data_IF_637679070934
#
_entry.id   IF_637679070934
#
_cell.length_a   1.000
_cell.length_b   1.000
_cell.length_c   1.000
_cell.angle_alpha   90.00
_cell.angle_beta   90.00
_cell.angle_gamma   90.00
#
_symmetry.space_group_name_H-M   'P 1'
#
loop_
_entity.id
_entity.type
_entity.pdbx_description
1 polymer ?
#
# COMPACT_ATOMS: atom_id res chain seq x y z
N UNK A 1 -13.20 12.38 -21.13
CA UNK A 1 -12.70 12.44 -19.53
C UNK A 1 -12.67 11.28 -19.36
N UNK A 2 -11.38 10.64 -18.42
CA UNK A 2 -10.84 9.37 -18.16
C UNK A 2 -12.03 9.43 -16.42
N UNK A 3 -12.45 8.52 -16.19
CA UNK A 3 -12.85 8.79 -14.68
C UNK A 3 -12.37 7.62 -13.94
N UNK A 4 -11.04 7.73 -13.11
CA UNK A 4 -10.01 7.22 -12.04
C UNK A 4 -10.97 6.84 -10.87
N UNK A 5 -11.50 5.85 -9.89
CA UNK A 5 -11.89 5.46 -8.77
C UNK A 5 -10.45 5.15 -8.09
N UNK A 6 -10.76 5.85 -7.26
CA UNK A 6 -9.29 4.93 -5.90
C UNK A 6 -9.74 4.64 -4.68
N UNK A 7 -10.08 3.57 -4.01
CA UNK A 7 -10.22 3.10 -3.26
C UNK A 7 -9.02 3.25 -1.99
N UNK A 8 -9.55 3.17 -0.76
CA UNK A 8 -8.59 3.74 0.05
C UNK A 8 -7.86 4.73 0.07
N UNK A 9 -8.54 6.34 -0.60
CA UNK A 9 -8.44 7.34 -0.78
C UNK A 9 -7.70 8.12 0.07
N UNK A 10 -8.46 7.59 1.24
CA UNK A 10 -7.55 8.60 2.75
C UNK A 10 -6.85 7.99 3.76
N UNK A 11 -6.27 6.69 2.64
CA UNK A 11 -5.19 5.99 3.40
C UNK A 11 -4.18 6.27 2.94
N UNK A 12 -2.80 5.77 3.43
CA UNK A 12 -1.24 6.26 3.25
C UNK A 12 -0.85 6.28 1.68
N UNK A 13 -1.32 5.31 0.91
CA UNK A 13 -0.61 5.00 -0.46
C UNK A 13 -2.17 5.73 -1.06
N UNK A 14 -3.38 5.48 -1.10
CA UNK A 14 -4.66 6.05 -1.83
C UNK A 14 -4.43 7.51 -1.78
N UNK A 15 -4.18 8.12 -0.42
CA UNK A 15 -3.93 9.53 -0.76
C UNK A 15 -2.89 10.39 -1.96
N UNK A 16 -1.66 9.30 -1.16
CA UNK A 16 -1.16 10.19 -2.32
C UNK A 16 -0.98 9.76 -3.83
N UNK A 17 -2.07 8.67 -4.27
CA UNK A 17 -2.78 8.41 -5.67
C UNK A 17 -3.76 9.47 -6.03
N UNK A 18 -4.40 10.00 -5.27
CA UNK A 18 -5.05 11.01 -5.70
C UNK A 18 -4.43 12.79 -5.79
N UNK A 19 -3.55 12.94 -4.15
CA UNK A 19 -2.81 13.71 -4.84
C UNK A 19 -1.97 13.99 -5.46
N UNK A 20 -0.76 12.87 -6.32
CA UNK A 20 -0.34 12.90 -7.21
C UNK A 20 -1.24 12.84 -9.06
N UNK A 21 -1.94 12.08 -8.78
CA UNK A 21 -3.57 12.17 -10.09
C UNK A 21 -3.62 14.17 -10.23
N UNK A 22 -4.25 14.88 -8.94
CA UNK A 22 -4.57 16.33 -9.48
C UNK A 22 -3.11 16.83 -9.98
N UNK A 23 -1.83 16.76 -9.42
CA UNK A 23 -1.21 17.07 -10.01
C UNK A 23 -0.51 16.52 -11.18
N UNK A 24 -0.87 15.72 -11.96
CA UNK A 24 -0.02 15.14 -13.58
C UNK A 24 -0.60 16.49 -13.89
N UNK A 25 0.43 16.18 -15.47
CA UNK A 25 -0.20 16.91 -16.77
C UNK A 25 -1.50 16.99 -16.87
N UNK A 26 -2.06 15.32 -17.00
CA UNK A 26 -3.33 15.04 -17.91
C UNK A 26 -4.09 15.25 -16.68
N UNK A 27 -4.10 16.04 -15.70
CA UNK A 27 -5.55 15.97 -14.80
C UNK A 27 -6.74 16.48 -14.79
N UNK A 28 -6.55 17.73 -16.47
CA UNK A 28 -7.62 18.55 -17.04
C UNK A 28 -8.48 17.53 -18.18
N UNK A 29 -7.69 15.94 -17.85
CA UNK A 29 -8.67 15.14 -18.94
C UNK A 29 -9.45 13.98 -18.03
N UNK A 30 -9.02 14.19 -17.06
CA UNK A 30 -8.86 12.90 -15.88
C UNK A 30 -10.18 13.93 -14.49
N UNK A 31 -11.13 12.97 -14.59
CA UNK A 31 -12.32 12.91 -13.18
C UNK A 31 -11.69 11.90 -12.18
N UNK A 32 -10.64 12.47 -11.15
CA UNK A 32 -10.68 11.73 -9.85
C UNK A 32 -11.83 11.87 -8.94
N UNK A 33 -12.15 10.66 -8.92
CA UNK A 33 -13.19 9.49 -7.66
C UNK A 33 -12.26 9.33 -6.57
N UNK A 34 -12.83 10.02 -5.59
CA UNK A 34 -12.09 9.53 -4.14
C UNK A 34 -12.90 8.50 -2.99
N UNK A 35 -12.63 7.42 -3.33
CA UNK A 35 -14.10 7.17 -2.42
C UNK A 35 -13.83 7.00 -1.24
N UNK A 36 -14.44 7.23 -0.02
CA UNK A 36 -14.67 7.41 1.65
C UNK A 36 -15.71 6.86 2.18
N UNK A 37 -15.50 6.26 3.27
CA UNK A 37 -16.74 5.45 3.97
C UNK A 37 -17.47 6.30 4.80
N UNK A 38 -17.00 7.90 5.20
CA UNK A 38 -17.62 8.72 5.86
C UNK A 38 -17.57 10.30 5.28
N UNK A 39 -18.52 11.17 5.55
CA UNK A 39 -18.65 12.73 5.13
C UNK A 39 -17.52 13.01 5.77
N UNK A 40 -16.96 12.88 7.11
CA UNK A 40 -15.84 13.48 7.23
C UNK A 40 -14.52 13.08 6.97
N UNK A 41 -14.45 11.71 6.32
CA UNK A 41 -13.52 11.33 5.50
C UNK A 41 -13.96 12.14 3.92
N UNK A 42 -14.30 12.60 3.48
CA UNK A 42 -14.65 13.19 2.04
C UNK A 42 -14.22 14.66 2.46
N UNK A 43 -14.46 15.35 3.78
CA UNK A 43 -13.68 16.59 3.85
C UNK A 43 -12.06 17.12 3.55
N UNK A 44 -11.40 15.98 3.75
CA UNK A 44 -10.36 15.91 3.54
C UNK A 44 -9.76 16.39 1.82
N UNK A 45 -10.53 15.90 0.90
CA UNK A 45 -10.34 16.34 -0.20
C UNK A 45 -11.10 17.47 -1.00
N UNK A 46 -11.78 18.27 0.32
CA UNK A 46 -12.31 19.69 -0.52
C UNK A 46 -11.42 20.79 -0.92
N UNK A 47 -9.57 20.52 -0.12
CA UNK A 47 -9.13 21.19 -0.85
C UNK A 47 -8.39 21.25 -1.76
N UNK A 48 -8.94 20.40 -2.76
CA UNK A 48 -8.90 20.11 -4.17
C UNK A 48 -9.73 20.71 -5.01
N UNK A 49 -11.17 21.42 -4.48
CA UNK A 49 -12.10 21.75 -5.14
C UNK A 49 -12.66 20.95 -6.20
N UNK A 50 -12.91 21.21 -7.30
CA UNK A 50 -13.58 20.41 -8.27
C UNK A 50 -12.89 19.44 -8.64
N UNK A 51 -11.55 19.33 -8.36
CA UNK A 51 -10.42 18.21 -9.32
C UNK A 51 -10.94 16.80 -8.76
N UNK A 52 -11.38 17.05 -7.48
CA UNK A 52 -11.63 15.62 -7.16
C UNK A 52 -13.41 15.43 -6.56
N UNK A 53 -13.95 14.25 -6.81
CA UNK A 53 -15.22 13.95 -6.36
C UNK A 53 -15.27 13.10 -5.65
N UNK A 54 -15.94 13.15 -4.00
CA UNK A 54 -16.03 12.46 -3.46
C UNK A 54 -16.88 11.24 -3.68
N UNK A 55 -16.99 9.77 -3.15
CA UNK A 55 -18.46 8.68 -3.39
C UNK A 55 -18.31 8.18 -1.94
N UNK A 56 -19.25 7.65 -1.46
CA UNK A 56 -19.22 7.03 -0.42
C UNK A 56 -19.35 5.56 -1.20
N UNK A 57 -18.28 4.65 -0.22
CA UNK A 57 -18.30 3.43 -0.58
C UNK A 57 -17.85 2.53 0.62
N UNK A 58 -18.73 1.63 0.87
CA UNK A 58 -18.65 1.25 2.15
C UNK A 58 -18.89 -0.50 1.44
N UNK A 59 -17.93 -1.46 1.62
CA UNK A 59 -17.87 -2.83 1.05
C UNK A 59 -18.25 -3.62 2.07
N UNK A 60 -19.37 -3.40 3.27
CA UNK A 60 -20.42 -4.49 3.77
C UNK A 60 -21.85 -3.88 3.13
N UNK A 61 -22.08 -3.01 2.18
CA UNK A 61 -23.32 -2.46 1.28
C UNK A 61 -22.81 -2.55 -0.64
N UNK A 62 -23.45 -3.63 -0.72
CA UNK A 62 -23.36 -3.57 -2.40
C UNK A 62 -23.73 -2.09 -2.90
N UNK A 63 -24.83 -1.79 -3.09
CA UNK A 63 -25.07 -0.48 -3.65
C UNK A 63 -24.56 0.47 -3.58
N UNK A 64 -23.75 0.92 -2.59
CA UNK A 64 -22.93 1.57 -2.15
C UNK A 64 -21.32 1.49 -3.27
N UNK A 65 -21.49 0.35 -3.95
CA UNK A 65 -19.94 -0.04 -4.24
C UNK A 65 -20.46 -0.16 -5.59
N UNK A 66 -21.69 -0.59 -6.35
CA UNK A 66 -22.26 -0.15 -7.80
C UNK A 66 -22.37 1.22 -8.05
N UNK A 67 -22.92 2.01 -7.11
CA UNK A 67 -22.71 3.56 -7.24
C UNK A 67 -21.23 4.16 -7.44
N UNK A 68 -20.50 3.52 -7.09
CA UNK A 68 -18.84 4.07 -6.83
C UNK A 68 -18.15 3.52 -8.17
N UNK A 69 -19.02 2.47 -8.39
CA UNK A 69 -18.48 2.27 -9.97
C UNK A 69 -18.96 2.41 -11.24
N UNK A 70 -20.29 3.43 -10.78
CA UNK A 70 -20.66 3.76 -12.23
C UNK A 70 -19.67 4.93 -12.81
N UNK A 71 -19.80 4.35 -14.64
CA UNK A 71 -19.44 5.15 -15.21
C UNK A 71 -17.61 5.63 -14.88
N UNK A 72 -17.08 4.76 -13.83
CA UNK A 72 -15.44 4.52 -14.22
C UNK A 72 -14.96 3.55 -14.95
N UNK A 73 -13.81 4.66 -15.52
CA UNK A 73 -13.26 4.00 -16.63
C UNK A 73 -11.61 2.95 -15.95
N UNK A 74 -11.01 3.47 -15.15
CA UNK A 74 -10.02 2.95 -14.06
C UNK A 74 -10.20 2.93 -12.94
N UNK A 75 -9.65 1.72 -12.10
CA UNK A 75 -9.67 1.66 -11.01
C UNK A 75 -8.21 1.76 -9.94
N UNK A 76 -7.89 2.63 -9.14
CA UNK A 76 -6.96 1.86 -7.95
C UNK A 76 -7.57 1.29 -6.70
N UNK A 77 -7.16 -0.02 -6.70
CA UNK A 77 -8.13 -0.95 -5.95
C UNK A 77 -6.88 -1.12 -4.99
N UNK A 78 -7.33 -0.40 -3.75
CA UNK A 78 -6.45 -1.51 -2.19
C UNK A 78 -7.85 -1.53 -1.27
N UNK A 79 -7.41 -2.63 -1.17
CA UNK A 79 -7.74 -3.73 -0.05
C UNK A 79 -7.37 -3.54 1.37
N UNK A 80 -7.78 -3.71 2.12
CA UNK A 80 -7.70 -4.19 3.56
C UNK A 80 -7.45 -5.72 4.17
N UNK A 81 -6.15 -6.16 4.47
CA UNK A 81 -6.54 -7.49 4.70
C UNK A 81 -7.28 -7.90 5.98
N UNK A 82 -8.50 -8.67 5.82
CA UNK A 82 -9.30 -9.10 6.34
C UNK A 82 -9.70 -10.48 6.75
N UNK A 83 -9.99 -11.17 8.06
CA UNK A 83 -9.64 -12.52 8.46
C UNK A 83 -10.77 -13.18 7.39
N UNK A 84 -11.24 -12.61 7.10
CA UNK A 84 -12.73 -13.04 6.12
C UNK A 84 -12.70 -12.12 5.38
N UNK A 85 -12.62 -13.33 3.88
CA UNK A 85 -12.72 -12.24 2.37
C UNK A 85 -14.01 -12.00 2.16
N UNK A 86 -15.04 -12.80 2.90
CA UNK A 86 -16.12 -12.37 2.84
C UNK A 86 -16.76 -10.43 3.19
N UNK A 87 -16.07 -9.71 3.49
CA UNK A 87 -15.67 -8.47 3.39
C UNK A 87 -15.20 -7.65 2.00
N UNK A 88 -14.64 -8.62 1.12
CA UNK A 88 -14.46 -7.79 -0.27
C UNK A 88 -15.28 -9.06 -0.91
N UNK A 89 -15.68 -9.63 -0.83
CA UNK A 89 -16.72 -10.48 -1.50
C UNK A 89 -17.49 -9.54 -2.30
N UNK A 90 -18.28 -8.60 -1.91
CA UNK A 90 -19.05 -7.81 -2.56
C UNK A 90 -18.27 -7.01 -3.54
N UNK A 91 -17.35 -6.49 -3.26
CA UNK A 91 -16.41 -5.46 -3.96
C UNK A 91 -15.25 -6.42 -5.11
N UNK A 92 -15.39 -7.86 -5.33
CA UNK A 92 -14.44 -8.49 -5.93
C UNK A 92 -15.75 -9.28 -7.18
N UNK A 93 -17.08 -9.64 -6.48
CA UNK A 93 -18.31 -10.07 -7.10
C UNK A 93 -18.71 -9.01 -8.19
N UNK A 94 -18.76 -7.77 -7.49
CA UNK A 94 -19.63 -6.71 -8.82
C UNK A 94 -18.23 -5.98 -9.54
N UNK A 95 -16.25 -6.29 -9.48
CA UNK A 95 -15.65 -5.94 -10.07
C UNK A 95 -15.58 -7.13 -11.18
N UNK A 96 -16.44 -8.21 -10.89
CA UNK A 96 -16.09 -9.62 -11.52
C UNK A 96 -16.91 -10.11 -13.01
N UNK A 97 -18.66 -9.10 -12.11
CA UNK A 97 -19.91 -8.85 -12.73
C UNK A 97 -20.44 -7.78 -13.42
N UNK A 98 -18.91 -6.64 -13.36
CA UNK A 98 -19.30 -5.80 -13.90
C UNK A 98 -19.17 -5.42 -15.59
N UNK A 99 -20.63 -5.34 -16.07
CA UNK A 99 -20.78 -5.21 -17.24
C UNK A 99 -20.36 -3.86 -17.79
N UNK A 100 -19.70 -2.95 -17.20
CA UNK A 100 -19.47 -1.39 -17.37
C UNK A 100 -17.76 -1.35 -18.44
N UNK A 101 -17.55 0.21 -17.77
CA UNK A 101 -16.28 0.31 -19.32
C UNK A 101 -14.96 0.75 -18.19
N UNK A 102 -14.43 -0.32 -16.86
CA UNK A 102 -13.69 -0.14 -16.46
C UNK A 102 -12.18 -1.54 -17.46
N UNK A 103 -11.63 -0.43 -17.97
CA UNK A 103 -10.82 -0.94 -18.63
C UNK A 103 -9.38 -0.98 -18.06
N UNK A 104 -8.91 -0.68 -16.84
CA UNK A 104 -7.64 -0.84 -16.05
C UNK A 104 -7.57 -0.75 -15.05
N UNK A 105 -7.67 -1.94 -13.94
CA UNK A 105 -7.29 -2.13 -12.53
C UNK A 105 -5.92 -2.28 -12.30
N UNK A 106 -5.33 -1.22 -11.50
CA UNK A 106 -4.27 -1.20 -10.73
C UNK A 106 -4.70 -1.85 -9.20
N UNK A 107 -4.02 -2.81 -9.20
CA UNK A 107 -4.16 -3.15 -7.41
C UNK A 107 -2.78 -2.93 -7.15
N UNK A 108 -3.09 -2.31 -6.07
CA UNK A 108 -1.93 -2.71 -4.53
C UNK A 108 -2.47 -3.99 -3.84
N UNK A 109 -0.89 -4.74 -4.14
CA UNK A 109 -1.22 -6.15 -3.75
C UNK A 109 -0.13 -6.10 -2.68
N UNK A 110 0.65 -7.20 -2.77
CA UNK A 110 1.95 -7.35 -1.51
C UNK A 110 2.82 -8.19 -2.28
N UNK A 111 4.38 -8.19 -2.07
CA UNK A 111 5.20 -9.40 -2.32
C UNK A 111 4.76 -10.43 -1.44
N UNK A 112 4.68 -10.65 -0.61
CA UNK A 112 3.46 -12.09 0.07
C UNK A 112 2.42 -12.60 -1.02
N UNK A 113 2.26 -12.22 -1.83
CA UNK A 113 1.08 -12.74 -2.91
C UNK A 113 2.09 -13.57 -3.78
N UNK A 114 3.25 -12.89 -4.36
CA UNK A 114 4.46 -13.35 -5.61
C UNK A 114 5.08 -14.87 -4.20
N UNK A 115 5.33 -14.74 -2.94
CA UNK A 115 5.55 -15.60 -1.97
C UNK A 115 4.30 -17.65 -1.96
N UNK A 116 3.25 -17.08 -2.55
CA UNK A 116 2.35 -18.02 -2.29
C UNK A 116 2.48 -18.83 -3.38
N UNK A 117 3.22 -18.36 -4.67
CA UNK A 117 3.41 -18.44 -5.49
C UNK A 117 4.52 -19.52 -5.92
N UNK A 118 5.54 -19.62 -4.59
CA UNK A 118 6.28 -20.57 -4.50
C UNK A 118 6.37 -21.11 -3.27
N UNK A 119 5.01 -21.06 -2.63
CA UNK A 119 4.89 -22.57 -1.69
C UNK A 119 5.51 -21.70 -0.36
N UNK A 120 5.31 -20.91 -0.08
CA UNK A 120 5.97 -20.05 0.97
C UNK A 120 4.47 -18.99 1.54
N UNK A 121 3.81 -19.98 1.67
CA UNK A 121 2.06 -19.34 2.03
C UNK A 121 2.03 -18.58 3.52
N UNK A 122 1.66 -17.48 3.54
CA UNK A 122 1.09 -16.83 4.60
C UNK A 122 -0.40 -16.40 4.80
N UNK A 123 -0.60 -15.79 5.68
CA UNK A 123 -2.02 -15.20 6.04
C UNK A 123 -3.01 -13.96 4.69
N UNK A 124 -1.67 -13.42 5.14
CA UNK A 124 -1.55 -12.16 3.92
C UNK A 124 -1.12 -12.56 2.20
N UNK A 125 -0.42 -13.37 2.05
CA UNK A 125 -0.45 -13.80 0.80
C UNK A 125 -1.39 -14.47 0.13
N UNK A 126 -1.96 -15.53 1.11
CA UNK A 126 -2.69 -16.17 0.48
C UNK A 126 -4.21 -15.01 -0.06
N UNK A 127 -4.71 -14.09 1.09
CA UNK A 127 -5.49 -13.22 0.73
C UNK A 127 -5.09 -12.01 -0.68
N UNK A 128 -4.07 -11.58 -0.77
CA UNK A 128 -3.90 -11.23 -1.80
C UNK A 128 -3.66 -12.04 -2.70
N UNK A 129 -3.26 -13.05 -3.04
CA UNK A 129 -3.21 -13.70 -4.23
C UNK A 129 -4.78 -14.47 -4.48
N UNK A 130 -5.62 -14.22 -3.72
CA UNK A 130 -7.03 -14.99 -4.08
C UNK A 130 -8.22 -13.75 -4.84
N UNK A 131 -7.38 -12.15 -4.29
CA UNK A 131 -7.64 -11.30 -4.92
C UNK A 131 -7.17 -11.23 -5.99
N UNK A 132 -6.06 -11.31 -6.44
CA UNK A 132 -5.39 -11.25 -7.75
C UNK A 132 -6.33 -12.26 -8.61
N UNK A 133 -6.24 -13.50 -8.41
CA UNK A 133 -7.20 -14.34 -9.42
C UNK A 133 -8.51 -14.37 -9.40
N UNK A 134 -9.30 -13.65 -8.59
CA UNK A 134 -10.77 -13.51 -9.42
C UNK A 134 -10.19 -11.38 -9.96
N UNK A 135 -9.82 -11.03 -9.82
CA UNK A 135 -9.17 -10.21 -11.15
C UNK A 135 -8.96 -10.69 -12.45
N UNK A 136 -7.65 -11.61 -12.20
CA UNK A 136 -7.40 -12.45 -13.61
C UNK A 136 -8.53 -12.74 -14.08
N UNK A 137 -9.54 -13.45 -13.41
CA UNK A 137 -10.92 -14.37 -13.55
C UNK A 137 -11.82 -13.62 -14.47
N UNK A 138 -12.15 -11.57 -13.82
CA UNK A 138 -12.97 -10.96 -14.17
C UNK A 138 -12.63 -10.63 -16.08
N UNK A 139 -11.52 -11.07 -16.88
CA UNK A 139 -10.65 -10.59 -17.73
C UNK A 139 -11.05 -9.12 -17.82
N UNK A 140 -10.84 -8.12 -16.74
CA UNK A 140 -10.53 -6.70 -17.18
C UNK A 140 -9.15 -6.50 -17.27
N UNK A 141 -8.47 -5.60 -17.92
CA UNK A 141 -7.10 -5.56 -18.01
C UNK A 141 -6.43 -4.95 -16.49
N UNK A 142 -4.96 -5.62 -15.95
CA UNK A 142 -5.01 -5.39 -14.81
C UNK A 142 -3.52 -5.13 -14.46
N UNK A 143 -3.14 -4.76 -13.46
CA UNK A 143 -1.47 -4.37 -12.92
C UNK A 143 -1.61 -4.58 -11.56
N UNK A 144 -0.21 -5.65 -10.82
CA UNK A 144 -0.66 -6.05 -9.98
C UNK A 144 1.03 -4.86 -9.37
N UNK A 145 0.59 -4.08 -8.25
CA UNK A 145 1.95 -3.87 -7.42
C UNK A 145 2.53 -4.52 -6.00
N UNK A 146 3.36 -5.28 -6.15
CA UNK A 146 3.67 -5.88 -4.89
C UNK A 146 4.84 -5.58 -4.23
N UNK A 147 4.59 -4.39 -3.17
CA UNK A 147 5.30 -4.04 -2.04
C UNK A 147 5.98 -4.81 -1.28
N UNK A 148 6.88 -4.81 -0.49
CA UNK A 148 7.73 -5.52 0.90
C UNK A 148 6.63 -4.93 1.68
N UNK A 149 7.07 -3.57 2.06
CA UNK A 149 7.14 -2.92 3.31
C UNK A 149 7.32 -1.21 3.09
N UNK A 150 6.29 -0.59 3.80
CA UNK A 150 6.08 0.83 3.76
C UNK A 150 6.91 1.90 4.87
N UNK A 151 7.63 2.65 3.96
CA UNK A 151 8.83 3.47 4.79
C UNK A 151 7.81 3.84 6.13
N UNK A 152 6.62 4.41 5.46
CA UNK A 152 5.32 5.18 6.04
C UNK A 152 4.87 4.38 7.59
N UNK A 153 5.32 3.26 7.65
CA UNK A 153 5.58 1.94 8.71
C UNK A 153 6.03 3.10 10.07
N UNK A 154 7.09 3.45 9.64
CA UNK A 154 7.74 4.10 10.91
C UNK A 154 7.36 5.12 11.48
N UNK A 155 6.29 6.50 10.41
CA UNK A 155 5.69 6.81 11.12
C UNK A 155 4.05 6.42 12.03
N UNK A 156 3.75 5.27 10.97
CA UNK A 156 2.46 5.10 11.68
C UNK A 156 2.00 3.88 12.50
N UNK A 157 3.19 3.11 12.78
CA UNK A 157 3.41 2.27 13.55
C UNK A 157 4.47 2.33 14.51
N UNK A 158 5.36 2.85 14.65
CA UNK A 158 6.31 3.29 15.48
C UNK A 158 6.71 4.86 15.81
N UNK A 159 6.10 5.51 15.40
CA UNK A 159 6.52 6.52 15.23
C UNK A 159 5.86 7.48 17.03
N UNK A 160 5.26 6.74 17.44
CA UNK A 160 4.78 6.86 18.95
C UNK A 160 6.15 6.60 19.76
N UNK A 161 6.36 5.23 19.71
CA UNK A 161 7.42 4.90 20.39
C UNK A 161 8.93 5.50 20.43
N UNK A 162 9.02 5.74 19.36
CA UNK A 162 10.54 6.34 18.69
C UNK A 162 10.54 8.36 19.33
N UNK A 163 8.72 8.65 19.80
CA UNK A 163 8.93 10.21 19.81
C UNK A 163 9.31 10.58 21.61
N UNK A 164 8.52 9.19 22.00
CA UNK A 164 8.54 9.22 23.82
C UNK A 164 9.32 8.17 24.18
N UNK A 165 9.92 7.29 23.50
CA UNK A 165 11.21 6.05 24.24
C UNK A 165 12.23 6.52 23.66
N UNK A 166 12.56 7.06 22.09
CA UNK A 166 13.77 7.16 21.66
C UNK A 166 13.98 5.82 21.15
N UNK A 167 12.95 4.72 20.71
CA UNK A 167 13.31 3.30 20.80
C UNK A 167 11.79 2.94 19.63
N UNK A 168 12.01 1.74 18.69
CA UNK A 168 11.13 0.83 18.52
C UNK A 168 11.53 -0.36 18.73
N UNK A 169 10.35 -1.38 18.37
CA UNK A 169 10.45 -2.58 19.23
C UNK A 169 9.77 -3.40 18.49
N UNK A 170 10.84 -4.45 17.33
CA UNK A 170 9.88 -5.57 16.63
C UNK A 170 10.87 -6.43 16.30
N UNK A 171 10.75 -8.21 16.29
CA UNK A 171 11.20 -9.20 16.04
C UNK A 171 11.93 -9.74 14.88
N UNK A 172 12.75 -8.89 14.65
CA UNK A 172 12.97 -9.00 13.00
C UNK A 172 14.52 -9.20 12.92
N UNK A 173 15.37 -8.95 14.04
CA UNK A 173 16.57 -9.44 14.42
C UNK A 173 18.03 -8.88 13.07
N UNK A 174 18.72 -8.54 12.57
CA UNK A 174 19.43 -7.88 11.57
C UNK A 174 18.81 -8.02 10.32
N UNK A 175 17.74 -8.59 10.09
CA UNK A 175 16.97 -9.47 8.17
C UNK A 175 17.20 -7.93 7.70
N UNK A 176 16.64 -7.93 6.36
CA UNK A 176 17.13 -6.49 5.62
C UNK A 176 15.92 -6.89 5.07
N UNK A 177 15.27 -5.68 4.62
CA UNK A 177 13.92 -5.44 3.91
C UNK A 177 14.42 -3.85 3.28
N UNK A 178 13.41 -4.39 1.71
CA UNK A 178 13.59 -3.63 1.01
C UNK A 178 12.14 -2.25 0.74
N UNK A 179 12.39 -1.68 2.04
CA UNK A 179 11.32 -0.75 2.46
C UNK A 179 11.23 0.34 1.16
N UNK A 180 10.09 0.49 0.80
CA UNK A 180 9.80 1.57 -0.53
C UNK A 180 8.68 3.22 0.22
N UNK A 181 9.17 3.85 -0.47
CA UNK A 181 7.79 4.72 0.07
C UNK A 181 6.82 4.63 -0.61
N UNK A 182 6.12 5.11 0.21
CA UNK A 182 4.73 5.31 -0.49
C UNK A 182 4.37 6.05 -1.52
N UNK A 183 4.84 7.58 -2.11
CA UNK A 183 4.83 8.34 -3.01
C UNK A 183 5.08 7.58 -4.16
N UNK A 184 6.20 6.47 -3.81
CA UNK A 184 6.59 6.16 -4.96
C UNK A 184 5.79 5.04 -5.72
N UNK A 185 5.04 3.94 -4.53
CA UNK A 185 4.04 3.21 -5.27
C UNK A 185 2.91 4.16 -5.76
N UNK A 186 2.76 5.05 -5.19
CA UNK A 186 1.64 6.04 -5.77
C UNK A 186 1.96 6.48 -7.17
N UNK A 187 3.46 7.01 -7.11
CA UNK A 187 4.07 7.76 -8.96
C UNK A 187 3.49 6.42 -9.77
N UNK A 188 4.33 5.06 -9.51
CA UNK A 188 4.14 3.84 -10.22
C UNK A 188 2.47 3.55 -10.53
N UNK A 189 1.45 3.76 -9.58
CA UNK A 189 -0.07 3.69 -9.83
C UNK A 189 -0.19 4.71 -10.44
N UNK A 190 0.13 5.84 -10.37
CA UNK A 190 -0.59 7.48 -11.64
C UNK A 190 0.11 6.88 -12.73
N UNK A 191 1.03 6.32 -13.21
CA UNK A 191 1.83 5.91 -14.32
C UNK A 191 0.89 5.24 -15.47
N UNK A 192 0.83 3.80 -14.55
CA UNK A 192 -0.28 3.26 -15.24
C UNK A 192 -1.48 3.69 -15.40
N UNK A 193 -2.54 3.91 -14.32
CA UNK A 193 -3.29 4.64 -14.10
C UNK A 193 -3.46 5.36 -15.40
N UNK A 194 -2.65 6.31 -15.86
CA UNK A 194 -2.60 7.77 -17.27
C UNK A 194 -2.07 7.40 -18.10
N UNK A 195 -1.12 5.97 -18.36
CA UNK A 195 -0.67 5.89 -19.96
C UNK A 195 -1.94 5.92 -20.78
N UNK A 196 -1.24 6.12 -21.96
CA UNK A 196 -1.87 6.06 -23.18
C UNK A 196 -1.73 4.51 -23.71
N UNK A 197 -0.64 4.23 -23.51
CA UNK A 197 0.27 3.14 -24.17
C UNK A 197 0.26 1.89 -23.00
N UNK A 198 -0.91 1.34 -22.57
CA UNK A 198 -1.31 0.46 -21.44
C UNK A 198 -0.33 -0.96 -21.66
N UNK A 199 0.56 -1.40 -22.59
CA UNK A 199 1.04 -2.71 -23.36
C UNK A 199 2.25 -2.82 -21.84
N UNK A 200 3.19 -2.09 -21.71
CA UNK A 200 3.78 -2.33 -20.55
C UNK A 200 2.78 -2.60 -19.22
N UNK A 201 1.86 -2.41 -18.95
CA UNK A 201 1.25 -2.31 -17.89
C UNK A 201 0.16 -3.41 -17.49
N UNK A 202 -0.34 -3.78 -18.61
CA UNK A 202 -1.65 -4.64 -18.62
C UNK A 202 -0.90 -6.31 -18.56
N UNK A 203 -1.64 -7.19 -17.68
CA UNK A 203 -1.39 -8.27 -17.08
C UNK A 203 -0.09 -8.66 -16.43
N UNK A 204 0.43 -7.94 -15.70
CA UNK A 204 1.85 -8.15 -15.10
C UNK A 204 1.76 -6.99 -13.58
N UNK A 205 2.67 -8.29 -13.08
CA UNK A 205 2.99 -7.82 -11.83
C UNK A 205 4.40 -7.18 -11.38
N UNK A 206 4.24 -6.14 -10.41
CA UNK A 206 5.47 -5.50 -10.14
C UNK A 206 6.16 -5.72 -8.91
N UNK A 207 7.31 -6.10 -8.76
CA UNK A 207 8.14 -5.80 -7.18
C UNK A 207 8.37 -4.29 -6.71
N UNK A 208 7.26 -3.91 -6.17
CA UNK A 208 8.07 -2.19 -5.97
C UNK A 208 8.83 -1.89 -4.97
N UNK A 209 10.23 -2.06 -4.79
CA UNK A 209 11.18 -2.03 -3.84
C UNK A 209 11.83 -0.65 -4.07
N UNK A 210 12.39 -0.18 -2.82
CA UNK A 210 13.31 0.11 -3.11
C UNK A 210 15.04 -0.15 -3.75
N UNK A 211 16.20 0.35 -3.97
CA UNK A 211 17.14 0.23 -4.23
C UNK A 211 17.97 -0.34 -3.83
N UNK A 212 18.07 -0.14 -2.36
CA UNK A 212 18.39 -0.82 -1.01
C UNK A 212 17.69 -1.60 0.04
N UNK A 213 18.18 -3.26 0.34
CA UNK A 213 17.43 -3.40 1.25
C UNK A 213 18.36 -3.50 2.93
N UNK A 214 17.55 -2.09 3.41
CA UNK A 214 18.17 -2.24 4.96
C UNK A 214 17.72 -3.03 6.20
N UNK A 215 18.64 -2.82 7.46
CA UNK A 215 17.60 -3.67 8.72
C UNK A 215 17.26 -2.82 9.44
N UNK A 216 16.49 -3.06 10.55
CA UNK A 216 16.07 -2.18 11.32
C UNK A 216 16.37 -1.37 12.16
N UNK A 217 17.81 -1.73 11.91
CA UNK A 217 18.85 -1.36 12.62
C UNK A 217 19.70 0.05 12.03
N UNK A 218 19.77 -0.51 10.82
CA UNK A 218 20.56 0.71 9.88
C UNK A 218 19.34 1.85 9.89
N UNK A 219 18.00 1.56 9.75
CA UNK A 219 17.10 2.34 9.70
C UNK A 219 17.13 3.01 10.75
N UNK A 220 17.20 2.73 12.39
CA UNK A 220 17.38 3.22 13.32
C UNK A 220 18.22 4.59 12.92
N UNK A 221 19.52 3.87 12.63
CA UNK A 221 20.97 5.28 12.74
C UNK A 221 20.79 6.39 11.51
N UNK A 222 19.68 5.59 10.64
CA UNK A 222 19.51 6.93 9.46
C UNK A 222 18.73 8.25 10.59
N UNK A 223 17.30 7.52 10.77
CA UNK A 223 16.64 8.34 11.80
C UNK A 223 17.31 8.95 12.53
N UNK A 224 18.41 8.21 13.69
CA UNK A 224 19.21 9.15 14.35
C UNK A 224 19.79 10.28 14.09
N UNK A 225 20.47 10.10 13.18
CA UNK A 225 21.20 11.27 12.72
C UNK A 225 20.01 12.45 11.81
N UNK A 226 18.94 12.11 10.97
CA UNK A 226 18.31 13.47 10.86
C UNK A 226 17.52 13.72 11.35
N UNK A 227 17.24 13.33 13.19
CA UNK A 227 16.38 13.63 14.17
C UNK A 227 17.46 14.81 15.03
N UNK A 228 18.93 14.16 15.30
CA UNK A 228 19.34 14.76 15.81
C UNK A 228 19.65 14.22 17.00
N UNK A 229 19.37 13.31 17.28
CA UNK A 229 19.10 12.43 18.74
C UNK A 229 19.23 10.97 18.19
N UNK A 230 19.35 10.14 19.80
CA UNK A 230 19.76 8.49 19.55
C UNK A 230 18.60 8.30 19.27
N UNK A 231 17.94 7.71 18.30
CA UNK A 231 16.53 6.39 18.26
C UNK A 231 17.40 4.99 17.99
N UNK A 232 17.06 3.84 19.03
CA UNK A 232 17.39 2.74 19.01
C UNK A 232 16.70 1.75 18.55
N UNK A 233 16.65 0.70 17.65
CA UNK A 233 16.01 -0.18 17.47
C UNK A 233 16.44 -1.42 18.43
N UNK A 234 15.30 -2.40 19.43
CA UNK A 234 15.09 -3.19 19.66
C UNK A 234 14.80 -4.55 19.34
N UNK A 235 15.40 -5.37 18.84
CA UNK A 235 15.12 -6.58 18.99
C UNK A 235 14.38 -7.32 19.61
N UNK A 236 13.35 -7.78 19.93
CA UNK A 236 12.49 -8.41 21.03
C UNK A 236 12.25 -9.95 20.78
N UNK A 237 11.90 -10.51 21.65
CA UNK A 237 11.19 -11.94 21.19
C UNK A 237 10.07 -12.16 20.36
N UNK A 238 9.62 -12.76 19.87
CA UNK A 238 8.39 -12.71 19.24
C UNK A 238 6.82 -13.05 19.70
N UNK A 239 7.42 -13.54 21.83
CA UNK A 239 6.03 -13.53 22.38
C UNK A 239 5.80 -12.41 23.14
N UNK A 240 6.84 -11.28 23.02
CA UNK A 240 6.70 -10.08 23.75
C UNK A 240 5.83 -9.29 22.86
N UNK A 241 6.88 -9.74 21.62
CA UNK A 241 5.74 -8.97 20.22
C UNK A 241 4.03 -8.89 20.50
N UNK A 242 3.83 -10.32 20.20
CA UNK A 242 2.61 -10.57 20.46
C UNK A 242 2.08 -10.07 21.77
N UNK A 243 1.94 -10.18 22.75
CA UNK A 243 1.48 -9.61 24.07
C UNK A 243 1.44 -8.29 24.43
N UNK A 244 2.60 -7.38 23.39
CA UNK A 244 2.72 -5.97 22.87
C UNK A 244 0.98 -5.50 22.25
N UNK A 245 1.25 -6.20 21.17
CA UNK A 245 0.01 -6.20 19.87
C UNK A 245 -1.72 -6.59 20.61
N UNK A 246 -1.27 -7.36 21.49
CA UNK A 246 -2.61 -7.77 22.10
C UNK A 246 -3.00 -6.89 23.38
N UNK A 247 -2.44 -6.29 24.13
CA UNK A 247 -2.15 -5.42 25.01
C UNK A 247 -2.55 -4.15 24.00
N UNK A 248 -2.60 -3.94 23.00
CA UNK A 248 -2.90 -2.88 22.36
C UNK A 248 -4.74 -3.25 21.34
N UNK A 249 -4.88 -4.13 21.74
CA UNK A 249 -5.90 -4.15 21.44
C UNK A 249 -6.42 -5.28 19.95
N UNK A 250 -5.09 -5.56 19.40
CA UNK A 250 -4.93 -5.70 18.62
C UNK A 250 -5.48 -7.66 18.06
N UNK A 251 -6.58 -7.87 17.36
CA UNK A 251 -7.05 -8.99 17.02
C UNK A 251 -6.14 -10.26 16.74
N UNK A 252 -6.43 -11.50 17.31
CA UNK A 252 -5.53 -12.47 17.23
C UNK A 252 -4.83 -12.68 15.50
N UNK A 253 -5.62 -12.99 14.65
CA UNK A 253 -5.74 -13.03 13.43
C UNK A 253 -4.95 -12.73 12.83
N UNK A 254 -4.66 -10.88 13.19
CA UNK A 254 -4.16 -10.28 12.27
C UNK A 254 -2.65 -9.81 13.12
N UNK A 255 -2.13 -10.47 14.62
CA UNK A 255 -1.33 -10.56 15.02
C UNK A 255 -0.39 -11.78 14.69
N UNK A 256 -0.79 -12.78 14.28
CA UNK A 256 -0.80 -14.30 13.44
C UNK A 256 -0.27 -13.82 12.04
N UNK A 257 -0.50 -12.87 11.17
CA UNK A 257 -0.42 -13.03 9.84
C UNK A 257 1.11 -11.54 10.08
N UNK A 258 0.84 -10.59 10.85
CA UNK A 258 2.24 -9.74 11.23
C UNK A 258 3.73 -10.76 11.81
N UNK A 259 3.00 -11.65 12.79
CA UNK A 259 4.26 -12.35 13.06
C UNK A 259 4.92 -13.83 11.87
N UNK A 260 3.74 -13.88 10.98
CA UNK A 260 4.06 -14.85 9.33
C UNK A 260 4.76 -13.71 8.57
N UNK A 261 4.56 -12.37 8.69
CA UNK A 261 4.92 -11.87 7.91
C UNK A 261 6.88 -11.63 8.58
N UNK A 262 7.03 -11.43 9.73
CA UNK A 262 8.57 -11.44 9.98
C UNK A 262 9.12 -12.68 10.38
N UNK A 263 8.71 -13.50 10.00
CA UNK A 263 8.99 -15.17 9.41
C UNK A 263 9.96 -15.08 8.56
N UNK A 264 8.88 -14.42 7.45
CA UNK A 264 9.51 -14.41 6.05
C UNK A 264 10.71 -13.24 6.01
N UNK A 265 10.37 -12.36 6.69
CA UNK A 265 11.28 -11.27 6.60
C UNK A 265 12.92 -11.62 7.18
N UNK A 266 13.03 -12.39 8.38
CA UNK A 266 14.20 -13.07 8.47
C UNK A 266 14.73 -14.00 7.92
N UNK A 267 13.73 -15.16 7.11
CA UNK A 267 14.59 -16.14 6.12
C UNK A 267 15.03 -14.94 4.84
N UNK A 268 15.19 -13.66 4.78
CA UNK A 268 15.46 -12.72 4.06
C UNK A 268 14.82 -12.51 2.64
N UNK A 269 13.54 -13.19 2.29
CA UNK A 269 12.96 -12.66 1.37
C UNK A 269 11.95 -11.54 0.85
N UNK A 270 12.25 -10.76 2.15
CA UNK A 270 11.64 -9.40 1.93
C UNK A 270 13.21 -8.22 1.28
N UNK A 271 14.26 -9.23 1.41
CA UNK A 271 15.48 -8.04 1.11
C UNK A 271 15.64 -7.97 -0.50
N UNK A 272 14.59 -8.56 -1.48
CA UNK A 272 14.75 -8.75 -2.60
C UNK A 272 14.18 -7.17 -3.36
N UNK A 273 15.17 -6.95 -4.32
CA UNK A 273 15.28 -5.27 -5.08
C UNK A 273 15.13 -5.41 -6.56
N UNK A 274 14.69 -4.29 -6.69
CA UNK A 274 14.25 -4.50 -8.74
C UNK A 274 14.89 -3.04 -8.95
N UNK A 275 14.65 -3.36 -10.14
CA UNK A 275 14.83 -1.74 -10.90
C UNK A 275 13.43 -1.36 -11.60
N UNK A 276 12.26 -1.75 -11.46
CA UNK A 276 10.71 -1.41 -11.87
C UNK A 276 10.75 -0.07 -11.66
N UNK A 277 10.72 -0.01 -10.37
CA UNK A 277 10.01 2.00 -10.27
C UNK A 277 11.22 2.59 -10.77
N UNK A 278 12.00 2.38 -10.99
CA UNK A 278 12.83 3.16 -11.46
C UNK A 278 12.55 2.87 -13.63
N UNK A 279 12.62 2.12 -13.53
CA UNK A 279 11.97 1.86 -14.82
C UNK A 279 11.02 2.13 -15.80
N UNK A 280 10.07 2.55 -14.65
CA UNK A 280 7.94 2.59 -14.46
C UNK A 280 8.53 4.14 -15.07
N UNK A 281 8.34 5.41 -13.53
CA UNK A 281 8.61 6.25 -13.22
C UNK A 281 9.87 7.50 -13.70
N UNK A 282 10.47 6.48 -14.36
CA UNK A 282 11.88 7.57 -14.93
C UNK A 282 13.31 8.04 -13.96
N UNK A 283 12.95 7.80 -12.96
CA UNK A 283 13.76 8.21 -11.60
C UNK A 283 14.17 7.08 -10.48
N UNK A 284 15.04 7.17 -9.86
CA UNK A 284 15.14 6.50 -8.54
C UNK A 284 14.33 6.57 -7.45
N UNK A 285 13.93 5.42 -6.82
CA UNK A 285 12.89 5.50 -5.21
C UNK A 285 13.19 5.92 -4.76
N UNK A 286 12.55 6.60 -3.64
CA UNK A 286 13.41 7.79 -2.31
C UNK A 286 14.11 6.76 -1.84
N UNK A 287 14.74 7.27 -1.15
CA UNK A 287 15.85 6.80 -0.45
C UNK A 287 15.33 6.44 0.79
N UNK A 288 15.72 5.67 2.03
CA UNK A 288 15.14 5.63 3.52
C UNK A 288 15.94 7.19 3.96
N UNK A 289 16.89 7.24 3.51
CA UNK A 289 17.71 8.46 4.11
C UNK A 289 16.68 9.84 3.75
N UNK A 290 16.52 9.86 2.90
CA UNK A 290 15.65 11.08 2.25
C UNK A 290 14.06 11.07 3.01
N UNK A 291 13.33 9.99 2.87
CA UNK A 291 12.15 9.79 4.17
C UNK A 291 12.50 9.93 5.43
N UNK A 292 13.39 9.92 5.59
CA UNK A 292 13.89 10.31 7.17
C UNK A 292 14.17 11.63 7.16
N UNK A 293 14.71 12.42 6.06
CA UNK A 293 14.47 13.61 6.36
C UNK A 293 13.43 14.86 6.10
N UNK A 294 12.58 14.00 5.07
CA UNK A 294 11.28 14.81 4.78
C UNK A 294 10.87 14.31 5.96
N UNK A 295 10.84 13.48 6.78
CA UNK A 295 9.60 12.92 7.94
C UNK A 295 10.08 13.43 9.52
N UNK A 296 11.39 13.92 9.06
CA UNK A 296 12.31 14.21 10.58
C UNK A 296 11.27 14.84 11.63
N UNK A 297 10.40 15.91 11.10
CA UNK A 297 9.74 16.85 12.52
C UNK A 297 8.60 15.49 13.19
N UNK A 298 8.23 14.59 12.62
CA UNK A 298 7.24 13.45 12.92
C UNK A 298 8.08 12.76 14.02
N UNK A 299 9.11 12.55 13.88
CA UNK A 299 9.97 11.57 14.54
C UNK A 299 10.11 12.38 15.99
N UNK A 300 10.76 13.76 16.13
CA UNK A 300 11.00 14.81 17.29
C UNK A 300 10.02 14.79 18.38
#
# INVERSE_FOLDING_TARGET
MTTILVTGATGTVGNEVVKQLVSSSDHNNIVIRAAVHSQAKADNFKIYGKSVETVNMDYNKPETIADALNHVDKLFLLTLPAPDMAVYSNLLEEIREYNGNINHIVKLSSMAAAAEETGLGTIIGRIHREEEKIIEESKIPFTFLRPPAFMQNFITQFGYTIRTQDAFYVPAGDAKISFIDARDIAAVSVKALTSNDNQQYIGKAYMITAQEAISYRQAAEILSKQVGRRISYVDIPEEDARKAMKQNGMDDWLIDAIMEFYTIIKAGHASKTTNEVEQIIGRKPISFSQFAKDYAEFFR
#
